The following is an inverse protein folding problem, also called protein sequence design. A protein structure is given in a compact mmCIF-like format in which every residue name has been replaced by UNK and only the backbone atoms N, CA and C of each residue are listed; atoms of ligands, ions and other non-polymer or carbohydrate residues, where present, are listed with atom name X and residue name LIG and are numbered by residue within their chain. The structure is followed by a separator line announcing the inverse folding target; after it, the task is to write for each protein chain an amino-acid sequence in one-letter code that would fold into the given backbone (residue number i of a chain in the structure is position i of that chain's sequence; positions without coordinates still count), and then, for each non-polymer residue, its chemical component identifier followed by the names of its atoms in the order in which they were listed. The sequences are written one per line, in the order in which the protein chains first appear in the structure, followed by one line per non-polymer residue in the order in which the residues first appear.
data_IF_303228436972
#
_entry.id   IF_303228436972
#
_cell.length_a   1.000
_cell.length_b   1.000
_cell.length_c   1.000
_cell.angle_alpha   90.00
_cell.angle_beta   90.00
_cell.angle_gamma   90.00
#
_symmetry.space_group_name_H-M   'P 1'
#
loop_
_entity.id
_entity.type
_entity.pdbx_description
1 polymer ?
#
# COMPACT_ATOMS: atom_id res chain seq x y z
N UNK A 1 -7.33 26.05 13.86
CA UNK A 1 -5.64 26.74 13.55
C UNK A 1 -5.30 27.08 14.84
N UNK A 2 -3.87 26.58 14.02
CA UNK A 2 -2.49 26.30 15.47
C UNK A 2 -2.20 25.29 15.97
N UNK A 3 -3.32 24.15 15.71
CA UNK A 3 -3.18 22.59 16.28
C UNK A 3 -1.46 22.18 15.84
N UNK A 4 -1.48 20.95 16.63
CA UNK A 4 -0.48 20.50 16.33
C UNK A 4 -0.96 19.41 14.94
N UNK A 5 -1.99 19.07 14.70
CA UNK A 5 -2.70 18.67 13.64
C UNK A 5 -2.27 19.40 12.21
N UNK A 6 -2.60 20.97 12.24
CA UNK A 6 -2.58 21.51 11.57
C UNK A 6 -0.93 21.50 11.12
N UNK A 7 0.11 21.89 11.86
CA UNK A 7 1.68 21.46 11.70
C UNK A 7 1.85 20.89 11.22
N UNK A 8 1.51 19.48 11.49
CA UNK A 8 1.91 18.31 10.74
C UNK A 8 1.45 18.25 8.92
N UNK A 9 0.26 18.36 9.18
CA UNK A 9 0.10 18.87 7.74
C UNK A 9 0.60 19.92 7.27
N UNK A 10 0.87 21.22 7.43
CA UNK A 10 1.59 22.10 6.95
C UNK A 10 3.00 21.77 6.71
N UNK A 11 3.80 20.94 7.47
CA UNK A 11 5.17 20.25 7.36
C UNK A 11 5.02 19.29 6.31
N UNK A 12 4.21 18.55 5.88
CA UNK A 12 4.03 17.34 5.03
C UNK A 12 3.97 18.16 3.80
N UNK A 13 2.83 18.78 3.50
CA UNK A 13 3.01 19.69 2.36
C UNK A 13 4.06 20.77 1.50
N UNK A 14 4.94 21.13 2.34
CA UNK A 14 5.76 21.76 2.34
C UNK A 14 6.95 20.61 1.73
N UNK A 15 7.58 19.39 2.76
CA UNK A 15 8.11 18.46 2.59
C UNK A 15 7.84 18.10 0.73
N UNK A 16 6.47 17.58 0.33
CA UNK A 16 6.19 17.12 -0.66
C UNK A 16 6.43 18.46 -2.02
N UNK A 17 6.57 19.85 -1.31
CA UNK A 17 6.87 20.77 -2.27
C UNK A 17 8.43 21.11 -2.36
N UNK A 18 9.21 20.05 -1.53
CA UNK A 18 10.70 20.70 -1.77
C UNK A 18 10.74 19.40 -2.36
N UNK A 19 10.66 17.81 -2.11
CA UNK A 19 11.22 16.80 -2.39
C UNK A 19 10.81 16.83 -3.83
N UNK A 20 9.46 17.24 -4.25
CA UNK A 20 9.26 17.45 -5.81
C UNK A 20 10.33 18.82 -6.90
N UNK A 21 10.82 19.48 -6.25
CA UNK A 21 11.26 20.15 -6.62
C UNK A 21 13.00 19.46 -7.22
N UNK A 22 13.41 19.05 -5.48
CA UNK A 22 14.35 19.00 -5.65
C UNK A 22 15.06 17.34 -5.93
N UNK A 23 13.99 16.52 -6.77
CA UNK A 23 13.99 15.27 -7.17
C UNK A 23 14.28 14.54 -6.02
N UNK A 24 14.48 14.77 -4.50
CA UNK A 24 14.76 13.80 -3.90
C UNK A 24 13.61 12.85 -3.19
N UNK A 25 14.01 11.90 -2.12
CA UNK A 25 13.28 11.15 -1.46
C UNK A 25 11.99 11.52 -0.57
N UNK A 26 10.59 11.68 -0.89
CA UNK A 26 10.19 12.09 0.38
C UNK A 26 9.51 11.75 1.70
N UNK A 27 10.45 10.66 2.17
CA UNK A 27 10.72 9.87 3.47
C UNK A 27 11.82 9.27 3.51
N UNK A 28 12.42 9.63 4.71
CA UNK A 28 13.80 8.78 4.47
C UNK A 28 13.65 7.47 4.78
N UNK A 29 12.71 6.42 5.21
CA UNK A 29 12.40 5.08 4.59
C UNK A 29 11.96 5.01 3.31
N UNK A 30 12.93 4.57 2.16
CA UNK A 30 11.81 4.78 1.05
C UNK A 30 11.02 3.64 0.81
N UNK A 31 11.05 2.64 1.54
CA UNK A 31 10.14 2.01 1.86
C UNK A 31 10.57 0.50 0.78
N UNK A 32 9.89 -0.78 0.93
CA UNK A 32 10.38 -1.98 0.27
C UNK A 32 9.66 -1.92 -0.85
N UNK A 33 10.26 -2.64 -1.64
CA UNK A 33 9.73 -2.63 -3.24
C UNK A 33 8.82 -3.68 -3.53
N UNK A 34 7.41 -3.29 -4.07
CA UNK A 34 6.42 -4.60 -4.16
C UNK A 34 6.36 -4.47 -6.03
N UNK A 35 6.51 -4.84 -6.47
CA UNK A 35 6.65 -5.06 -8.00
C UNK A 35 5.39 -6.02 -8.10
N UNK A 36 3.70 -5.20 -9.35
CA UNK A 36 3.34 -6.09 -9.85
C UNK A 36 3.52 -5.80 -11.45
N UNK A 37 3.93 -7.55 -12.38
CA UNK A 37 4.01 -7.11 -13.44
C UNK A 37 3.23 -8.43 -14.21
N UNK A 38 2.74 -7.58 -14.98
CA UNK A 38 1.82 -8.04 -16.27
C UNK A 38 2.83 -8.26 -17.88
N UNK A 39 2.58 -9.35 -18.05
CA UNK A 39 3.64 -9.69 -19.51
C UNK A 39 3.23 -10.95 -19.87
N UNK A 40 3.20 -10.86 -21.21
CA UNK A 40 3.03 -11.42 -22.07
C UNK A 40 3.85 -13.06 -21.71
N UNK A 41 3.13 -14.42 -22.04
CA UNK A 41 4.20 -15.56 -22.07
C UNK A 41 5.59 -16.09 -22.28
N UNK A 42 5.66 -15.05 -23.84
CA UNK A 42 7.07 -14.65 -24.21
C UNK A 42 7.78 -14.42 -23.79
N UNK A 43 7.68 -13.34 -22.35
CA UNK A 43 8.80 -12.55 -21.76
C UNK A 43 9.42 -13.53 -20.54
N UNK A 44 10.56 -13.56 -20.63
CA UNK A 44 11.26 -14.40 -19.67
C UNK A 44 11.23 -13.60 -18.47
N UNK A 45 11.09 -14.57 -17.25
CA UNK A 45 10.54 -13.73 -16.23
C UNK A 45 12.01 -13.48 -15.13
N UNK A 46 13.11 -14.52 -15.75
CA UNK A 46 14.31 -14.38 -15.15
C UNK A 46 15.18 -13.32 -15.29
N UNK A 47 14.87 -13.16 -16.84
CA UNK A 47 15.79 -12.04 -17.10
C UNK A 47 15.05 -10.27 -16.84
N UNK A 48 13.98 -10.60 -16.88
CA UNK A 48 12.97 -9.44 -16.07
C UNK A 48 13.05 -9.45 -14.70
N UNK A 49 13.54 -10.48 -14.21
CA UNK A 49 13.79 -10.29 -12.65
C UNK A 49 14.86 -9.77 -12.34
N UNK A 50 15.99 -10.05 -13.12
CA UNK A 50 17.38 -9.64 -13.39
C UNK A 50 17.16 -8.20 -13.22
N UNK A 51 16.78 -7.67 -14.18
CA UNK A 51 16.71 -6.01 -14.93
C UNK A 51 15.92 -5.22 -13.46
N UNK A 52 14.81 -6.00 -12.98
CA UNK A 52 14.78 -5.02 -11.80
C UNK A 52 15.35 -5.35 -10.44
N UNK A 53 16.13 -6.25 -10.39
CA UNK A 53 17.09 -5.89 -8.97
C UNK A 53 18.01 -5.18 -9.31
N UNK A 54 18.67 -5.56 -11.19
CA UNK A 54 19.54 -4.27 -10.78
C UNK A 54 19.51 -2.82 -10.97
N UNK A 55 17.70 -2.63 -11.31
CA UNK A 55 17.00 -1.16 -11.17
C UNK A 55 17.40 -0.82 -10.26
N UNK A 56 16.61 -1.48 -8.99
CA UNK A 56 16.95 -1.41 -7.66
C UNK A 56 18.31 -0.99 -7.02
N UNK A 57 19.27 -1.79 -7.61
CA UNK A 57 20.75 -1.44 -6.99
C UNK A 57 21.02 -0.28 -7.25
N UNK A 58 21.15 0.24 -8.76
CA UNK A 58 21.07 1.43 -9.42
C UNK A 58 20.43 2.37 -8.27
N UNK A 59 19.54 2.51 -8.81
CA UNK A 59 18.42 3.20 -7.90
C UNK A 59 18.78 3.33 -6.02
N UNK A 60 19.02 2.32 -5.44
CA UNK A 60 19.89 3.09 -4.13
C UNK A 60 21.62 3.33 -4.57
N UNK A 61 22.29 3.07 -5.02
CA UNK A 61 23.59 3.71 -5.52
C UNK A 61 23.17 5.21 -5.82
N UNK A 62 22.53 5.51 -6.52
CA UNK A 62 22.04 7.00 -6.70
C UNK A 62 20.99 8.10 -6.00
N UNK A 63 20.87 7.01 -4.57
CA UNK A 63 20.39 7.65 -3.39
C UNK A 63 18.79 7.83 -3.49
N UNK A 64 18.36 7.57 -4.88
CA UNK A 64 16.41 7.33 -5.25
C UNK A 64 16.12 6.62 -3.50
N UNK A 65 17.07 5.41 -3.61
CA UNK A 65 16.49 4.41 -2.38
C UNK A 65 17.28 4.52 -1.62
N UNK A 66 16.53 4.54 0.03
CA UNK A 66 17.71 4.15 1.12
C UNK A 66 18.06 2.43 1.02
N UNK A 67 19.01 1.90 1.39
CA UNK A 67 19.10 0.46 1.65
C UNK A 67 18.61 0.19 2.50
N UNK A 68 17.15 -0.35 2.37
CA UNK A 68 16.36 -1.14 3.56
C UNK A 68 15.93 -2.37 3.63
N UNK A 69 16.83 -3.41 2.89
CA UNK A 69 16.85 -4.70 2.81
C UNK A 69 18.23 -5.12 4.14
N UNK A 70 17.23 -5.73 5.33
CA UNK A 70 18.18 -5.89 6.52
C UNK A 70 17.67 -7.51 6.77
N UNK A 71 18.39 -8.08 7.10
CA UNK A 71 18.54 -10.03 7.71
C UNK A 71 18.10 -9.59 8.86
N UNK A 72 16.73 -10.44 8.91
CA UNK A 72 16.21 -10.37 9.90
C UNK A 72 16.91 -11.24 11.35
N UNK A 73 17.63 -11.90 11.40
CA UNK A 73 18.50 -12.38 12.48
C UNK A 73 19.99 -12.10 12.45
N UNK A 74 20.58 -11.38 11.66
CA UNK A 74 21.61 -10.94 11.97
C UNK A 74 21.88 -9.49 12.44
N UNK A 75 20.45 -8.67 11.37
CA UNK A 75 20.96 -7.19 11.95
C UNK A 75 21.31 -6.80 10.35
N UNK A 76 22.36 -7.30 9.67
CA UNK A 76 23.22 -7.02 8.61
C UNK A 76 22.29 -6.09 7.17
N UNK A 77 22.65 -5.53 7.04
CA UNK A 77 22.20 -4.46 6.06
C UNK A 77 22.75 -4.93 4.72
N UNK A 78 22.03 -5.17 3.58
CA UNK A 78 22.82 -5.26 1.90
C UNK A 78 23.45 -4.29 1.46
N UNK A 79 23.14 -2.70 1.90
CA UNK A 79 23.86 -1.80 1.12
C UNK A 79 23.19 -1.39 0.08
N UNK A 80 22.57 -2.27 -0.79
CA UNK A 80 22.46 -2.68 -2.17
C UNK A 80 20.42 -2.51 -2.25
N UNK A 81 20.05 -2.91 -1.24
CA UNK A 81 18.21 -2.40 -0.97
C UNK A 81 17.54 -4.10 -1.76
N UNK A 82 18.96 -5.22 -2.02
CA UNK A 82 18.55 -6.34 -2.52
C UNK A 82 18.70 -7.19 -1.39
N UNK A 83 17.87 -8.31 -0.98
CA UNK A 83 17.52 -9.57 0.34
C UNK A 83 17.55 -10.36 -0.84
N UNK A 84 17.31 -11.55 -0.19
CA UNK A 84 16.88 -13.01 -0.94
C UNK A 84 15.94 -13.17 -1.94
N UNK A 85 15.21 -13.76 -2.32
CA UNK A 85 14.12 -14.38 -3.16
C UNK A 85 12.56 -12.99 -3.03
N UNK A 86 12.68 -12.88 -1.95
CA UNK A 86 11.33 -12.22 -1.17
C UNK A 86 11.41 -10.60 -0.88
N UNK A 87 12.85 -10.30 -1.79
CA UNK A 87 13.35 -8.74 -1.41
C UNK A 87 14.16 -8.44 -2.40
N UNK A 88 13.80 -7.44 -3.00
CA UNK A 88 12.26 -6.96 -3.02
C UNK A 88 11.03 -8.18 -3.64
N UNK A 89 9.47 -7.89 -3.63
CA UNK A 89 8.73 -8.36 -3.82
C UNK A 89 8.37 -8.29 -5.57
N UNK A 90 8.54 -9.40 -5.83
CA UNK A 90 7.92 -9.45 -7.64
C UNK A 90 6.78 -10.59 -8.05
N UNK A 91 5.57 -10.12 -8.00
CA UNK A 91 4.62 -10.40 -8.47
C UNK A 91 4.47 -10.70 -9.94
N UNK A 92 3.98 -11.80 -10.33
CA UNK A 92 4.35 -11.90 -12.00
C UNK A 92 2.79 -12.66 -12.42
N UNK A 93 1.72 -11.57 -13.29
CA UNK A 93 0.92 -12.06 -13.95
C UNK A 93 1.06 -12.46 -15.57
N UNK A 94 0.27 -13.58 -16.02
CA UNK A 94 0.20 -13.29 -17.67
C UNK A 94 -0.42 -12.43 -17.85
N UNK A 95 0.24 -11.48 -19.31
CA UNK A 95 -0.81 -10.69 -20.03
C UNK A 95 -1.44 -11.69 -21.22
N UNK A 96 -2.83 -11.34 -21.51
CA UNK A 96 -3.11 -11.90 -23.06
C UNK A 96 -2.58 -10.82 -24.37
N UNK A 97 -2.02 -9.68 -23.65
CA UNK A 97 -1.54 -8.61 -24.95
C UNK A 97 -0.13 -8.62 -24.66
N UNK A 98 0.56 -8.20 -25.92
CA UNK A 98 1.74 -7.78 -25.96
C UNK A 98 2.34 -6.80 -25.42
N UNK A 99 1.83 -6.13 -24.26
CA UNK A 99 2.07 -4.95 -23.55
C UNK A 99 2.68 -5.89 -22.47
N UNK A 100 3.60 -5.15 -21.99
CA UNK A 100 4.51 -5.70 -20.33
C UNK A 100 4.30 -4.36 -19.95
N UNK A 101 3.63 -4.16 -18.93
CA UNK A 101 3.02 -3.62 -17.52
C UNK A 101 3.78 -3.77 -16.14
N UNK A 102 4.30 -2.85 -15.62
CA UNK A 102 5.81 -2.66 -14.72
C UNK A 102 4.70 -2.05 -13.15
N UNK A 103 3.83 -2.43 -12.48
CA UNK A 103 3.49 -1.28 -11.19
C UNK A 103 4.24 -1.88 -10.34
N UNK A 104 4.75 -0.29 -9.90
CA UNK A 104 5.75 -0.50 -8.34
C UNK A 104 4.99 0.56 -6.77
N UNK A 105 4.70 -0.43 -6.16
CA UNK A 105 4.46 0.35 -4.90
C UNK A 105 5.78 0.37 -3.53
N UNK A 106 6.13 1.72 -3.65
CA UNK A 106 7.29 1.54 -2.25
C UNK A 106 6.57 1.89 -0.72
N UNK A 107 6.34 0.84 -0.09
CA UNK A 107 5.70 0.91 1.27
C UNK A 107 6.75 0.85 2.18
N UNK A 108 6.10 1.70 2.94
CA UNK A 108 6.68 2.65 4.26
C UNK A 108 7.13 1.45 5.43
N UNK A 109 7.85 0.87 6.18
CA UNK A 109 7.67 0.51 7.45
C UNK A 109 6.37 0.22 8.50
N UNK A 110 6.70 1.89 8.61
CA UNK A 110 5.64 2.22 9.62
C UNK A 110 4.46 1.82 9.29
N UNK A 111 3.62 2.26 7.67
CA UNK A 111 2.41 2.10 7.11
C UNK A 111 2.57 0.10 7.03
N UNK A 112 3.36 -0.36 7.06
CA UNK A 112 3.53 -2.20 7.54
C UNK A 112 3.26 -2.71 8.36
N UNK A 113 3.57 -2.02 9.54
CA UNK A 113 3.90 -2.72 10.43
C UNK A 113 2.15 -2.38 11.52
N UNK A 114 1.33 -1.39 11.10
CA UNK A 114 -0.35 -1.08 11.48
C UNK A 114 -1.20 -1.94 10.80
N UNK A 115 -0.75 -3.04 9.49
CA UNK A 115 -1.57 -3.29 8.76
C UNK A 115 -2.10 -4.64 9.94
N UNK A 116 -3.25 -5.18 9.13
CA UNK A 116 -4.26 -6.29 10.26
C UNK A 116 -5.58 -7.14 9.26
N UNK A 117 -5.21 -8.43 9.93
CA UNK A 117 -6.09 -9.54 9.09
C UNK A 117 -7.03 -9.68 9.91
N UNK A 118 -8.34 -9.61 9.90
CA UNK A 118 -9.41 -10.34 10.99
C UNK A 118 -10.17 -11.27 10.27
N UNK A 119 -10.16 -12.38 11.33
CA UNK A 119 -11.56 -13.40 11.21
C UNK A 119 -12.68 -12.75 11.15
N UNK A 120 -13.74 -13.58 10.34
CA UNK A 120 -14.97 -13.04 10.41
C UNK A 120 -15.94 -14.49 10.73
N UNK A 121 -16.94 -14.51 11.48
CA UNK A 121 -17.42 -13.26 12.29
C UNK A 121 -15.94 -13.36 13.61
N UNK A 122 -16.18 -11.69 14.21
CA UNK A 122 -15.41 -11.79 15.39
C UNK A 122 -16.67 -11.01 16.38
N UNK A 123 -16.74 -11.75 17.37
CA UNK A 123 -17.81 -11.31 18.41
C UNK A 123 -16.90 -10.31 19.22
N UNK A 124 -15.70 -10.41 19.61
CA UNK A 124 -15.36 -9.05 20.31
C UNK A 124 -16.12 -7.95 19.80
N UNK A 125 -15.63 -7.48 18.88
CA UNK A 125 -16.18 -6.10 17.76
C UNK A 125 -17.56 -6.61 17.48
N UNK A 126 -18.89 -7.74 17.44
CA UNK A 126 -19.54 -7.63 17.13
C UNK A 126 -20.07 -7.62 15.37
N UNK A 127 -18.79 -8.19 14.68
CA UNK A 127 -18.45 -8.26 12.96
C UNK A 127 -18.76 -9.14 12.34
N UNK A 128 -20.18 -9.58 11.88
CA UNK A 128 -20.70 -10.89 11.09
C UNK A 128 -19.65 -10.64 9.93
N UNK A 129 -19.99 -12.06 9.13
CA UNK A 129 -19.81 -12.16 7.53
C UNK A 129 -20.53 -11.27 6.44
N UNK A 130 -20.21 -10.22 6.85
CA UNK A 130 -21.16 -9.00 5.61
C UNK A 130 -20.32 -8.03 5.69
N UNK A 131 -20.86 -6.52 5.18
CA UNK A 131 -20.03 -5.83 4.78
C UNK A 131 -20.42 -4.87 6.15
N UNK A 132 -20.88 -5.03 6.67
CA UNK A 132 -21.03 -4.19 8.54
C UNK A 132 -20.39 -4.91 8.99
N UNK A 133 -19.68 -6.41 9.26
CA UNK A 133 -18.83 -6.42 9.58
C UNK A 133 -17.24 -6.05 9.27
N UNK A 134 -17.19 -6.32 7.87
CA UNK A 134 -15.99 -5.33 7.41
C UNK A 134 -15.57 -3.67 7.40
N UNK A 135 -16.94 -2.96 7.71
CA UNK A 135 -16.71 -1.76 7.77
C UNK A 135 -16.41 -1.81 9.86
N UNK A 136 -16.90 -2.52 10.61
CA UNK A 136 -16.14 -2.39 12.13
C UNK A 136 -14.75 -2.91 12.34
N UNK A 137 -14.50 -3.47 11.33
CA UNK A 137 -12.77 -4.56 11.90
C UNK A 137 -11.98 -3.56 11.34
N UNK A 138 -12.66 -2.77 9.80
CA UNK A 138 -11.93 -1.69 9.22
C UNK A 138 -11.38 -0.33 9.96
N UNK A 139 -12.57 0.04 10.67
CA UNK A 139 -12.35 1.16 12.08
C UNK A 139 -11.58 0.50 13.14
N UNK A 140 -11.85 -0.80 13.37
CA UNK A 140 -11.05 -0.89 14.80
C UNK A 140 -9.48 -1.29 14.18
N UNK A 141 -9.18 -1.58 13.19
CA UNK A 141 -7.87 -1.68 12.21
C UNK A 141 -7.61 0.36 12.28
N UNK A 142 -8.06 0.85 12.59
CA UNK A 142 -7.58 2.57 12.50
C UNK A 142 -7.94 3.05 14.04
N UNK A 143 -8.60 2.40 14.27
CA UNK A 143 -8.74 2.70 15.94
C UNK A 143 -7.67 2.18 16.85
N UNK A 144 -6.76 0.82 15.99
CA UNK A 144 -5.55 0.24 16.73
C UNK A 144 -4.45 0.74 16.56
N UNK A 145 -4.41 1.56 15.10
CA UNK A 145 -2.84 2.60 14.81
C UNK A 145 -3.34 3.48 15.50
N UNK A 146 -3.82 4.34 16.00
CA UNK A 146 -3.70 5.73 16.10
C UNK A 146 -2.44 6.42 15.66
N UNK A 147 -2.59 6.61 14.16
CA UNK A 147 -1.73 7.56 13.65
C UNK A 147 -0.42 6.75 13.38
N UNK A 148 -0.09 5.65 14.04
CA UNK A 148 1.52 5.32 13.94
C UNK A 148 1.90 4.70 12.41
N UNK A 149 0.89 4.91 11.90
CA UNK A 149 1.16 4.29 10.36
C UNK A 149 1.40 5.33 9.49
N UNK A 150 1.74 6.62 9.70
CA UNK A 150 1.68 7.88 9.07
C UNK A 150 0.54 8.70 8.71
N UNK A 151 -0.23 9.09 9.44
CA UNK A 151 -1.54 9.84 9.04
C UNK A 151 -1.51 10.93 8.62
N UNK A 152 -2.10 11.69 8.17
CA UNK A 152 -3.41 11.09 7.29
C UNK A 152 -2.78 9.71 6.27
N UNK A 153 -3.40 8.72 6.30
CA UNK A 153 -3.09 7.41 5.30
C UNK A 153 -4.11 7.33 4.22
N UNK A 154 -3.99 5.84 3.64
CA UNK A 154 -4.72 5.45 3.18
C UNK A 154 -4.87 3.80 3.36
N UNK A 155 -6.58 3.37 3.37
CA UNK A 155 -6.82 2.43 3.28
C UNK A 155 -6.96 1.17 2.12
N UNK A 156 -6.11 0.24 2.30
CA UNK A 156 -6.02 -0.85 1.10
C UNK A 156 -6.81 -2.03 1.75
N UNK A 157 -8.19 -2.51 1.33
CA UNK A 157 -9.17 -3.52 1.95
C UNK A 157 -9.00 -4.76 0.84
N UNK A 158 -8.79 -5.58 1.73
CA UNK A 158 -9.31 -7.15 0.65
C UNK A 158 -10.55 -8.01 1.29
N UNK A 159 -11.90 -8.40 1.08
CA UNK A 159 -12.05 -8.80 1.71
C UNK A 159 -12.52 -10.31 1.26
N UNK A 160 -11.72 -11.77 1.55
CA UNK A 160 -11.52 -12.87 0.57
C UNK A 160 -10.54 -13.24 0.86
N UNK A 161 -10.04 -14.44 0.22
CA UNK A 161 -8.97 -14.86 0.04
C UNK A 161 -8.25 -15.84 1.03
N UNK A 162 -7.14 -16.35 1.19
CA UNK A 162 -6.24 -16.79 2.39
C UNK A 162 -5.95 -15.46 2.95
N UNK A 163 -4.21 -16.15 4.15
CA UNK A 163 -3.65 -15.44 4.62
C UNK A 163 -2.75 -14.29 4.32
N UNK A 164 -2.55 -14.87 2.82
CA UNK A 164 -1.24 -14.75 2.49
C UNK A 164 -1.93 -13.74 1.10
N UNK A 165 -3.05 -13.86 0.26
CA UNK A 165 -3.38 -13.49 -0.82
C UNK A 165 -4.13 -12.44 -0.37
N UNK A 166 -4.95 -12.53 0.31
CA UNK A 166 -5.42 -11.52 1.01
C UNK A 166 -4.35 -9.95 1.67
N UNK A 167 -3.51 -10.20 1.75
CA UNK A 167 -2.63 -9.10 2.22
C UNK A 167 -1.65 -9.03 0.82
N UNK A 168 -1.72 -9.50 -0.56
CA UNK A 168 -1.29 -9.24 -1.60
C UNK A 168 -2.51 -8.16 -2.22
N UNK A 169 -3.63 -8.60 -2.15
CA UNK A 169 -5.09 -8.35 -3.25
C UNK A 169 -4.70 -6.87 -1.92
N UNK A 170 -5.03 -6.47 -0.68
CA UNK A 170 -5.14 -5.14 -0.18
C UNK A 170 -4.03 -4.31 -0.28
N UNK A 171 -3.31 -4.54 -0.44
CA UNK A 171 -2.13 -3.93 -1.15
C UNK A 171 -2.19 -3.83 -2.63
N UNK A 172 -2.46 -4.53 -3.75
CA UNK A 172 -2.57 -4.34 -4.64
C UNK A 172 -3.33 -2.81 -5.25
N UNK A 173 -4.74 -2.84 -4.10
CA UNK A 173 -5.43 -1.99 -4.74
C UNK A 173 -4.96 -0.33 -4.43
N UNK A 174 -3.93 -0.29 -4.09
CA UNK A 174 -3.18 0.91 -3.99
C UNK A 174 -2.67 1.48 -5.52
N UNK A 175 -2.75 0.52 -6.38
CA UNK A 175 -2.70 0.54 -7.76
C UNK A 175 -3.89 1.79 -8.45
N UNK A 176 -4.97 1.48 -8.13
CA UNK A 176 -6.35 1.82 -8.30
C UNK A 176 -5.85 3.74 -7.96
N UNK A 177 -6.24 4.54 -8.88
CA UNK A 177 -6.69 5.94 -8.75
C UNK A 177 -6.91 6.12 -7.41
N UNK A 178 -6.41 7.20 -6.66
CA UNK A 178 -7.23 7.77 -5.43
C UNK A 178 -8.11 8.77 -5.88
N UNK A 179 -8.96 8.97 -7.02
CA UNK A 179 -10.24 9.49 -6.90
C UNK A 179 -10.94 8.71 -7.84
N UNK A 180 -10.40 7.48 -8.55
CA UNK A 180 -11.40 6.81 -8.56
C UNK A 180 -12.77 6.22 -7.96
N UNK A 181 -13.60 5.29 -8.10
CA UNK A 181 -14.71 4.96 -7.22
C UNK A 181 -14.11 3.56 -7.21
N UNK A 182 -15.12 2.35 -6.85
CA UNK A 182 -15.45 1.26 -7.47
C UNK A 182 -16.60 1.19 -8.43
N UNK A 183 -15.96 -0.32 -8.74
CA UNK A 183 -17.22 -0.76 -9.87
C UNK A 183 -18.59 -0.90 -9.53
N UNK A 184 -18.36 -1.98 -7.93
CA UNK A 184 -19.27 -2.27 -7.65
C UNK A 184 -19.79 -1.19 -6.47
N UNK A 185 -21.10 -1.08 -6.41
CA UNK A 185 -21.96 0.22 -6.01
C UNK A 185 -21.80 -0.22 -4.50
N UNK A 186 -21.82 -1.38 -3.84
CA UNK A 186 -22.10 -1.58 -2.42
C UNK A 186 -20.77 -1.42 -1.88
N UNK A 187 -19.36 -1.59 -2.59
CA UNK A 187 -17.97 -1.40 -2.07
C UNK A 187 -18.15 0.32 -2.35
N UNK A 188 -18.27 0.79 -3.25
CA UNK A 188 -18.13 2.26 -3.50
C UNK A 188 -18.46 3.05 -1.94
N UNK A 189 -20.10 2.68 -1.69
CA UNK A 189 -20.57 3.40 -0.65
C UNK A 189 -19.67 2.83 0.74
N UNK A 190 -19.08 1.62 0.90
CA UNK A 190 -18.70 0.94 1.84
C UNK A 190 -17.16 1.92 2.11
N UNK A 191 -16.18 2.31 1.05
CA UNK A 191 -15.24 2.84 0.70
C UNK A 191 -15.27 4.32 1.16
N UNK A 192 -16.66 5.18 0.81
CA UNK A 192 -16.74 6.07 1.33
C UNK A 192 -17.35 6.76 2.98
N UNK A 193 -17.78 5.17 3.47
CA UNK A 193 -18.38 5.21 4.96
C UNK A 193 -17.48 4.94 5.72
N UNK A 194 -16.40 3.89 5.28
CA UNK A 194 -14.92 3.78 6.17
C UNK A 194 -14.07 4.80 6.23
N UNK A 195 -14.06 6.10 4.75
CA UNK A 195 -12.96 6.95 4.90
C UNK A 195 -13.65 8.00 6.08
N UNK A 196 -14.96 8.28 5.71
CA UNK A 196 -15.73 9.27 6.42
C UNK A 196 -16.01 8.74 8.04
N UNK A 197 -16.12 7.82 8.51
CA UNK A 197 -16.32 7.39 9.81
C UNK A 197 -14.54 7.21 10.49
N UNK A 198 -13.78 6.52 9.79
CA UNK A 198 -12.68 6.80 10.28
C UNK A 198 -11.57 8.47 10.50
N UNK A 199 -12.32 9.46 9.71
CA UNK A 199 -11.81 10.95 10.36
C UNK A 199 -12.80 11.52 10.98
N UNK A 200 -13.89 10.22 11.94
CA UNK A 200 -14.46 10.60 13.03
C UNK A 200 -14.44 10.30 14.37
N UNK A 201 -13.32 9.45 14.67
CA UNK A 201 -12.42 8.83 15.50
C UNK A 201 -11.39 9.59 16.13
N UNK A 202 -10.91 11.08 15.99
CA UNK A 202 -10.21 12.10 16.37
C UNK A 202 -8.75 11.86 16.67
N UNK A 203 -8.57 11.07 16.18
CA UNK A 203 -7.09 10.63 15.84
C UNK A 203 -6.13 11.52 15.22
N UNK A 204 -6.76 11.74 13.24
CA UNK A 204 -6.37 12.86 12.71
C UNK A 204 -4.68 12.57 12.56
N UNK A 205 -3.99 14.00 12.06
CA UNK A 205 -2.66 13.75 11.42
C UNK A 205 -1.60 13.41 12.16
N UNK A 206 -1.08 12.27 11.95
CA UNK A 206 -0.24 12.33 12.90
C UNK A 206 0.04 11.57 13.79
N UNK A 207 -1.47 11.40 14.85
CA UNK A 207 -2.19 10.95 15.62
C UNK A 207 -2.26 12.29 16.59
N UNK A 208 -2.20 13.33 16.05
CA UNK A 208 -2.15 14.68 16.77
C UNK A 208 -4.10 15.46 17.30
N UNK A 209 -4.69 15.00 16.79
CA UNK A 209 -6.15 14.82 16.70
C UNK A 209 -6.60 15.48 15.64
N UNK A 210 -8.04 15.47 15.40
CA UNK A 210 -8.42 15.98 14.14
C UNK A 210 -9.33 15.38 13.17
N UNK A 211 -9.48 16.00 12.36
CA UNK A 211 -10.44 15.82 10.78
C UNK A 211 -9.79 14.80 10.03
N UNK A 212 -8.39 14.50 10.11
CA UNK A 212 -7.81 13.61 8.95
C UNK A 212 -7.14 12.70 9.11
N UNK A 213 -7.24 11.36 9.80
CA UNK A 213 -6.90 10.34 10.00
C UNK A 213 -6.08 9.12 8.45
N UNK A 214 -7.67 9.37 7.75
CA UNK A 214 -7.29 8.68 6.34
C UNK A 214 -7.73 10.13 5.63
N UNK A 215 -7.24 10.00 4.11
CA UNK A 215 -7.18 10.44 3.16
C UNK A 215 -8.41 9.27 1.93
N UNK A 216 -8.54 8.39 2.28
CA UNK A 216 -9.18 7.38 1.06
C UNK A 216 -9.04 5.54 1.77
N UNK A 217 -9.75 5.17 0.40
CA UNK A 217 -10.36 3.77 1.47
C UNK A 217 -10.10 3.63 0.15
N UNK A 218 -10.11 2.17 -0.41
CA UNK A 218 -10.07 1.28 -1.50
C UNK A 218 -10.07 -0.45 -1.42
N UNK A 219 -11.27 -0.95 -1.86
CA UNK A 219 -11.81 -2.11 -1.23
C UNK A 219 -11.81 -2.81 -2.39
N UNK A 220 -10.83 -4.02 -2.50
CA UNK A 220 -11.11 -5.46 -3.44
C UNK A 220 -12.11 -6.73 -3.06
N UNK A 221 -12.49 -7.62 -3.17
CA UNK A 221 -13.06 -9.05 -2.97
C UNK A 221 -12.58 -9.65 -3.76
N UNK A 222 -12.83 -10.49 -3.44
CA UNK A 222 -11.82 -12.13 -3.70
C UNK A 222 -12.50 -13.38 -3.13
N UNK A 223 -12.23 -14.02 -3.93
CA UNK A 223 -13.25 -16.03 -3.29
C UNK A 223 -12.34 -16.39 -2.56
N UNK A 224 -12.96 -16.57 -1.48
CA UNK A 224 -12.71 -17.46 -0.11
C UNK A 224 -13.19 -18.88 -0.29
N UNK A 225 -12.29 -19.59 0.83
CA UNK A 225 -12.64 -21.09 1.80
C UNK A 225 -13.88 -20.76 2.15
N UNK A 226 -15.17 -21.67 1.90
CA UNK A 226 -16.65 -20.89 2.78
C UNK A 226 -16.50 -21.02 4.27
N UNK A 227 -15.38 -21.80 4.91
CA UNK A 227 -15.54 -21.73 6.15
C UNK A 227 -14.12 -20.87 6.68
N UNK A 228 -13.49 -20.18 5.68
CA UNK A 228 -12.87 -18.65 5.91
C UNK A 228 -13.58 -17.16 5.59
N UNK A 229 -13.32 -16.66 6.33
CA UNK A 229 -14.05 -15.26 5.63
C UNK A 229 -12.75 -14.02 6.58
N UNK A 230 -11.96 -13.73 5.81
CA UNK A 230 -10.93 -12.50 6.19
C UNK A 230 -10.79 -11.54 5.54
N UNK A 231 -10.80 -10.62 6.18
CA UNK A 231 -10.69 -8.79 6.07
C UNK A 231 -9.71 -8.47 6.31
N UNK A 232 -8.73 -8.17 5.68
CA UNK A 232 -7.55 -7.58 5.48
C UNK A 232 -7.23 -5.98 5.14
N UNK A 233 -6.55 -5.57 6.26
CA UNK A 233 -6.80 -4.07 5.75
C UNK A 233 -5.11 -3.59 5.99
N UNK A 234 -4.41 -3.17 4.92
CA UNK A 234 -3.43 -2.39 4.66
C UNK A 234 -3.24 -0.97 4.88
N UNK A 235 -2.04 -0.55 5.39
CA UNK A 235 -2.34 1.07 5.29
C UNK A 235 -1.21 1.72 4.52
N UNK A 236 -1.27 2.97 3.66
CA UNK A 236 -0.78 3.68 3.00
C UNK A 236 -0.27 4.74 3.49
N UNK A 237 1.05 5.32 4.05
CA UNK A 237 1.10 6.57 4.48
C UNK A 237 0.90 7.56 3.22
N UNK A 238 0.89 8.90 3.99
CA UNK A 238 0.84 10.23 3.09
C UNK A 238 1.65 9.85 1.79
N UNK A 239 3.14 9.23 2.32
CA UNK A 239 4.05 9.11 1.52
C UNK A 239 3.60 8.16 0.05
N UNK A 240 2.53 8.34 -0.20
CA UNK A 240 1.53 7.35 -0.81
C UNK A 240 2.74 7.17 -2.50
N UNK A 241 3.85 6.62 -2.30
CA UNK A 241 4.27 6.02 -3.45
C UNK A 241 4.08 4.72 -4.37
N UNK A 242 3.61 4.92 -5.29
CA UNK A 242 3.00 3.93 -6.39
C UNK A 242 3.42 4.77 -8.09
N UNK A 243 3.81 3.85 -9.13
CA UNK A 243 3.80 4.25 -10.37
C UNK A 243 3.63 2.99 -11.18
N UNK A 244 3.58 3.29 -12.32
CA UNK A 244 3.13 2.59 -13.63
C UNK A 244 4.25 2.50 -14.60
N UNK A 245 5.00 1.82 -15.34
CA UNK A 245 5.30 1.86 -15.99
C UNK A 245 4.51 0.88 -17.28
N UNK A 246 4.50 1.36 -18.31
CA UNK A 246 4.19 0.30 -19.51
C UNK A 246 4.96 0.17 -20.87
N UNK A 247 5.19 -0.62 -21.39
CA UNK A 247 5.56 -1.15 -22.55
C UNK A 247 5.11 -1.47 -23.45
N UNK A 248 4.52 -1.27 -24.74
CA UNK A 248 3.80 -1.72 -26.01
C UNK A 248 5.20 -1.22 -27.34
N UNK A 249 5.71 -2.39 -27.83
CA UNK A 249 6.52 -2.21 -28.88
C UNK A 249 7.42 -1.22 -28.51
N UNK A 250 8.31 0.03 -29.37
CA UNK A 250 9.00 0.98 -28.65
C UNK A 250 8.39 2.23 -28.11
N UNK A 251 7.18 2.06 -27.41
CA UNK A 251 6.20 3.17 -26.82
C UNK A 251 6.62 2.78 -25.32
N UNK A 252 7.20 3.80 -24.43
CA UNK A 252 7.38 4.16 -23.12
C UNK A 252 6.18 4.32 -22.80
N UNK A 253 5.40 4.22 -21.67
CA UNK A 253 4.40 5.42 -20.91
C UNK A 253 5.07 5.24 -19.08
N UNK A 254 4.57 6.30 -18.70
CA UNK A 254 4.68 6.57 -17.54
C UNK A 254 3.07 7.33 -16.61
N UNK A 255 2.62 6.25 -15.18
CA UNK A 255 1.31 6.55 -14.97
C UNK A 255 2.04 6.93 -13.33
#
# INVERSE_FOLDING_TARGET
PGSAAQAALETILKNVAMTRKNSTPICQDTGTPIFFIHAAASIDRNELTRQIRTAVTLATKQTYLRPNAVDAITGLNTGNNLGDEFFPTIHFHVSETDELTVDLILKGGGCENVGSQYSLPNDGLKANRDLEGVRRVALDAVYQAQGEGCSPGFLGIAIGGDRGTSYLASKEVFLRDPDDKNQDEGLDNLENQITTEANELDIGPMGFGGKSTVLGTKITSTHRLPASFFVTISYMCWAYRRHKMTIKGDKIVYE
#
